data_IF_744375856372
#
_entry.id   IF_744375856372
#
_cell.length_a   1.000
_cell.length_b   1.000
_cell.length_c   1.000
_cell.angle_alpha   90.00
_cell.angle_beta   90.00
_cell.angle_gamma   90.00
#
_symmetry.space_group_name_H-M   'P 1'
#
loop_
_entity.id
_entity.type
_entity.pdbx_description
1 polymer ?
#
# COMPACT_ATOMS: atom_id res chain seq x y z
N UNK A 1 2.25 25.99 8.36
CA UNK A 1 2.49 24.29 9.20
C UNK A 1 1.88 23.15 8.84
N UNK A 2 1.35 23.15 8.11
CA UNK A 2 -0.05 22.30 8.26
C UNK A 2 0.22 20.93 7.30
N UNK A 3 0.78 20.88 6.11
CA UNK A 3 1.39 19.56 5.42
C UNK A 3 1.51 18.43 5.98
N UNK A 4 2.43 18.74 6.93
CA UNK A 4 3.36 17.60 7.96
C UNK A 4 1.73 16.68 8.74
N UNK A 5 1.01 17.78 9.14
CA UNK A 5 0.10 16.92 10.16
C UNK A 5 -0.93 16.48 9.24
N UNK A 6 -1.74 16.73 7.91
CA UNK A 6 -2.25 15.80 7.19
C UNK A 6 -1.77 14.75 6.76
N UNK A 7 -0.77 14.85 6.44
CA UNK A 7 0.00 13.54 5.74
C UNK A 7 -0.07 12.09 6.89
N UNK A 8 0.41 12.64 8.24
CA UNK A 8 0.67 12.23 9.32
C UNK A 8 -0.57 11.29 9.32
N UNK A 9 -1.58 11.85 9.45
CA UNK A 9 -3.24 11.83 10.20
C UNK A 9 -3.80 10.64 8.53
N UNK A 10 -3.58 10.78 7.21
CA UNK A 10 -3.44 10.15 6.13
C UNK A 10 -2.95 9.02 6.27
N UNK A 11 -1.69 8.79 6.83
CA UNK A 11 -1.13 7.40 7.21
C UNK A 11 -1.61 6.70 7.82
N UNK A 12 -2.06 7.85 9.36
CA UNK A 12 -2.86 6.62 10.52
C UNK A 12 -3.83 5.91 9.87
N UNK A 13 -4.66 6.78 8.94
CA UNK A 13 -6.28 6.30 8.17
C UNK A 13 -6.31 5.11 7.55
N UNK A 14 -5.04 5.11 6.74
CA UNK A 14 -4.58 4.45 5.50
C UNK A 14 -3.81 2.77 6.38
N UNK A 15 -2.74 3.03 7.59
CA UNK A 15 -2.92 1.90 8.12
C UNK A 15 -3.94 1.53 9.09
N UNK A 16 -4.76 1.89 9.55
CA UNK A 16 -5.84 1.43 10.18
C UNK A 16 -6.52 0.34 9.06
N UNK A 17 -6.71 1.15 7.73
CA UNK A 17 -7.77 0.69 7.11
C UNK A 17 -7.08 -0.75 5.97
N UNK A 18 -5.79 -0.86 6.11
CA UNK A 18 -4.80 -1.86 6.00
C UNK A 18 -4.88 -3.13 7.09
N UNK A 19 -4.72 -2.89 8.17
CA UNK A 19 -4.99 -3.72 8.93
C UNK A 19 -6.32 -4.56 9.81
N UNK A 20 -7.34 -3.42 9.30
CA UNK A 20 -9.38 -4.17 8.91
C UNK A 20 -9.38 -4.70 7.60
N UNK A 21 -8.33 -4.97 6.50
CA UNK A 21 -8.69 -5.30 5.43
C UNK A 21 -8.15 -6.92 5.47
N UNK A 22 -6.84 -6.52 6.56
CA UNK A 22 -5.79 -7.42 6.30
C UNK A 22 -6.67 -9.31 7.52
N UNK A 23 -7.26 -8.30 8.32
CA UNK A 23 -7.92 -9.12 9.55
C UNK A 23 -9.15 -9.39 8.94
N UNK A 24 -10.21 -9.00 7.68
CA UNK A 24 -11.45 -9.12 6.93
C UNK A 24 -10.88 -10.82 6.13
N UNK A 25 -9.75 -10.52 5.62
CA UNK A 25 -8.91 -11.55 4.86
C UNK A 25 -9.14 -12.74 5.28
N UNK A 26 -8.22 -12.66 7.04
CA UNK A 26 -8.69 -14.04 7.69
C UNK A 26 -9.84 -13.97 7.79
N UNK A 27 -10.68 -13.10 8.00
CA UNK A 27 -12.10 -13.87 8.58
C UNK A 27 -13.06 -14.80 7.53
N UNK A 28 -12.52 -13.99 6.45
CA UNK A 28 -13.29 -15.06 4.85
C UNK A 28 -12.31 -16.09 5.04
N UNK A 29 -10.88 -16.22 5.15
CA UNK A 29 -10.06 -17.44 4.72
C UNK A 29 -11.03 -18.39 5.55
N UNK A 30 -10.91 -18.08 6.83
CA UNK A 30 -11.74 -18.95 8.14
C UNK A 30 -12.72 -19.32 7.84
N UNK A 31 -13.70 -18.39 7.79
CA UNK A 31 -15.28 -18.68 7.15
C UNK A 31 -14.87 -20.07 6.10
N UNK A 32 -14.50 -19.48 4.83
CA UNK A 32 -13.97 -20.90 3.77
C UNK A 32 -13.88 -22.03 3.95
N UNK A 33 -12.38 -21.96 5.68
CA UNK A 33 -11.98 -23.28 5.62
C UNK A 33 -13.23 -23.90 6.81
N UNK A 34 -13.81 -23.07 7.33
CA UNK A 34 -14.52 -24.15 8.10
C UNK A 34 -16.06 -24.61 7.64
N UNK A 35 -16.35 -24.38 6.39
CA UNK A 35 -17.77 -24.56 5.68
C UNK A 35 -17.60 -25.36 4.12
N UNK A 36 -16.24 -25.15 3.92
CA UNK A 36 -15.87 -25.69 2.46
C UNK A 36 -16.58 -26.99 1.96
N UNK A 37 -16.53 -28.01 3.56
CA UNK A 37 -17.09 -29.65 3.04
C UNK A 37 -18.79 -29.22 3.36
N UNK A 38 -19.09 -28.26 3.40
CA UNK A 38 -21.08 -28.23 3.60
C UNK A 38 -21.38 -27.17 2.77
N UNK A 39 -20.99 -26.12 2.03
CA UNK A 39 -21.20 -24.95 1.17
C UNK A 39 -21.62 -26.06 -0.13
N UNK A 40 -22.37 -24.95 -1.06
CA UNK A 40 -22.65 -25.62 -2.19
C UNK A 40 -21.73 -24.95 -2.88
N UNK A 41 -21.04 -25.13 -4.56
CA UNK A 41 -20.12 -24.63 -5.44
C UNK A 41 -20.85 -23.00 -5.40
N UNK A 42 -21.93 -22.84 -6.01
CA UNK A 42 -22.34 -21.43 -6.04
C UNK A 42 -22.10 -20.36 -4.95
N UNK A 43 -21.95 -20.93 -3.31
CA UNK A 43 -21.71 -20.22 -1.93
C UNK A 43 -19.91 -19.61 -2.05
N UNK A 44 -19.71 -21.01 -2.34
CA UNK A 44 -18.30 -21.13 -1.96
C UNK A 44 -17.68 -19.75 -3.37
N UNK A 45 -17.81 -19.82 -4.22
CA UNK A 45 -17.59 -19.01 -5.33
C UNK A 45 -17.93 -17.47 -4.94
N UNK A 46 -19.28 -17.36 -4.17
CA UNK A 46 -19.17 -15.82 -3.75
C UNK A 46 -18.32 -15.72 -2.69
N UNK A 47 -18.33 -16.66 -1.93
CA UNK A 47 -17.05 -16.36 -1.02
C UNK A 47 -15.69 -16.11 -1.30
N UNK A 48 -14.87 -17.07 -2.35
CA UNK A 48 -13.70 -16.24 -2.91
C UNK A 48 -13.94 -14.97 -3.68
N UNK A 49 -14.76 -14.59 -4.42
CA UNK A 49 -14.96 -13.70 -4.99
C UNK A 49 -15.19 -12.12 -4.56
N UNK A 50 -15.58 -12.62 -2.90
CA UNK A 50 -15.35 -11.55 -1.93
C UNK A 50 -14.16 -11.32 -1.49
N UNK A 51 -13.44 -12.51 -0.78
CA UNK A 51 -12.27 -13.04 -0.83
C UNK A 51 -10.92 -12.45 -1.68
N UNK A 52 -10.94 -12.75 -2.84
CA UNK A 52 -10.33 -11.68 -4.23
C UNK A 52 -10.24 -10.22 -4.20
N UNK A 53 -12.19 -10.02 -3.91
CA UNK A 53 -12.63 -8.22 -3.91
C UNK A 53 -11.40 -7.78 -2.64
N UNK A 54 -11.54 -8.10 -1.69
CA UNK A 54 -10.90 -7.83 -0.52
C UNK A 54 -9.31 -8.29 -0.55
N UNK A 55 -8.63 -8.82 -1.14
CA UNK A 55 -7.14 -8.73 -1.61
C UNK A 55 -6.85 -7.71 -2.25
N UNK A 56 -7.65 -7.46 -3.22
CA UNK A 56 -7.67 -6.24 -4.56
C UNK A 56 -7.22 -4.98 -3.65
N UNK A 57 -8.23 -4.68 -2.49
CA UNK A 57 -8.52 -3.59 -1.67
C UNK A 57 -7.16 -3.36 -0.98
N UNK A 58 -6.70 -4.55 -0.69
CA UNK A 58 -5.72 -4.80 0.48
C UNK A 58 -4.45 -4.17 -0.09
N UNK A 59 -4.00 -5.01 -1.41
CA UNK A 59 -2.93 -4.62 -2.54
C UNK A 59 -2.83 -3.03 -2.65
N UNK A 60 -4.30 -2.20 -2.59
CA UNK A 60 -4.47 -1.23 -3.46
C UNK A 60 -3.92 -0.18 -2.28
N UNK A 61 -4.24 -0.30 -0.79
CA UNK A 61 -3.39 0.20 0.20
C UNK A 61 -2.28 0.29 0.43
N UNK A 62 -1.86 -1.14 0.58
CA UNK A 62 -0.14 -1.27 0.66
C UNK A 62 0.39 -0.84 -0.93
N UNK A 63 -0.02 -0.08 -1.93
CA UNK A 63 0.65 0.69 -3.00
C UNK A 63 0.38 2.06 -2.44
N UNK A 64 -1.09 2.37 -1.84
CA UNK A 64 -1.32 3.48 -1.30
C UNK A 64 0.28 3.98 -0.40
N UNK A 65 0.08 3.17 0.80
CA UNK A 65 1.15 3.38 2.10
C UNK A 65 2.86 3.08 1.57
N UNK A 66 3.12 2.52 0.47
CA UNK A 66 4.60 2.38 -0.09
C UNK A 66 4.52 3.71 -1.43
N UNK A 67 4.04 4.26 -2.06
CA UNK A 67 4.25 5.69 -2.46
C UNK A 67 4.31 6.87 -1.43
N UNK A 68 3.15 6.74 -0.24
CA UNK A 68 3.19 7.62 0.72
C UNK A 68 4.69 7.23 1.60
N UNK A 69 5.48 6.35 1.43
CA UNK A 69 6.40 6.32 2.70
C UNK A 69 7.47 6.48 1.83
N UNK A 70 7.78 5.92 0.21
CA UNK A 70 8.72 5.66 -0.75
C UNK A 70 9.07 7.21 -1.83
N UNK A 71 8.59 8.53 -1.34
CA UNK A 71 8.46 9.31 -2.29
C UNK A 71 8.93 10.69 -1.46
N UNK A 72 10.08 10.76 -0.60
CA UNK A 72 10.34 12.32 -0.51
C UNK A 72 11.80 12.16 -0.59
N UNK A 73 12.73 11.22 0.62
CA UNK A 73 13.90 10.89 0.58
C UNK A 73 14.62 10.67 -0.67
N UNK A 74 14.54 9.50 -1.17
CA UNK A 74 14.73 9.47 -2.42
C UNK A 74 14.92 10.13 -3.75
N UNK A 75 13.48 10.82 -4.09
CA UNK A 75 13.48 11.83 -4.98
C UNK A 75 14.74 13.03 -4.33
N UNK A 76 14.05 13.23 -3.28
CA UNK A 76 15.15 14.20 -3.38
C UNK A 76 16.72 14.24 -3.12
N UNK A 77 17.42 12.85 -3.11
CA UNK A 77 18.51 12.44 -3.09
C UNK A 77 19.17 12.55 -4.86
N UNK A 78 17.92 11.68 -5.47
CA UNK A 78 18.34 11.76 -6.80
C UNK A 78 18.62 12.72 -7.28
N UNK A 79 18.01 13.70 -7.25
CA UNK A 79 17.96 15.46 -7.33
C UNK A 79 19.47 16.30 -6.66
N UNK A 80 19.26 16.15 -5.79
CA UNK A 80 20.18 16.78 -5.07
C UNK A 80 21.84 16.12 -5.57
N UNK A 81 21.37 14.53 -6.06
CA UNK A 81 22.70 14.24 -6.98
C UNK A 81 23.20 14.32 -8.20
N UNK A 82 21.62 14.26 -9.01
CA UNK A 82 22.18 15.33 -10.59
C UNK A 82 22.13 16.56 -10.42
N UNK A 83 21.97 17.52 -9.21
CA UNK A 83 21.86 19.18 -9.33
C UNK A 83 24.09 18.84 -9.26
N UNK A 84 24.76 18.17 -8.09
CA UNK A 84 26.06 18.01 -7.78
C UNK A 84 26.46 17.91 -8.85
N UNK A 85 26.22 16.78 -9.84
CA UNK A 85 26.91 16.14 -11.04
C UNK A 85 27.27 17.13 -11.69
N UNK A 86 26.20 18.09 -12.10
CA UNK A 86 25.86 18.93 -12.93
C UNK A 86 27.07 20.39 -12.20
N UNK A 87 27.04 20.58 -11.18
CA UNK A 87 28.16 21.52 -9.98
C UNK A 87 29.49 20.97 -10.98
N UNK A 88 29.75 19.98 -10.94
CA UNK A 88 31.34 18.97 -10.97
C UNK A 88 31.57 18.94 -12.46
N UNK A 89 30.14 19.06 -13.60
CA UNK A 89 30.83 19.24 -14.43
C UNK A 89 31.15 20.17 -15.39
N UNK A 90 30.32 21.03 -14.69
CA UNK A 90 30.80 23.15 -14.96
C UNK A 90 31.81 23.21 -14.18
N UNK A 91 32.30 22.88 -12.55
CA UNK A 91 33.78 23.17 -12.45
C UNK A 91 35.02 22.24 -13.05
N UNK A 92 34.59 21.42 -13.86
CA UNK A 92 35.75 21.24 -14.34
C UNK A 92 36.05 21.72 -16.00
N UNK A 93 35.47 22.11 -16.25
CA UNK A 93 34.92 23.22 -17.59
C UNK A 93 35.31 24.59 -17.54
N UNK A 94 36.04 25.05 -16.45
CA UNK A 94 36.37 25.95 -16.19
C UNK A 94 38.00 25.68 -15.96
#
# INVERSE_FOLDING_TARGET
>A
MTYSTDRNRRLKELTARFETSADRIRELQDAILENVGTMTPAELDRHLDALRAEHVRYDNIDLELLRMTSSRKKEENKDKQRRRAKEASARIRY
#
